data_IF_721379559018
#
_entry.id   IF_721379559018
#
_cell.length_a   1.000
_cell.length_b   1.000
_cell.length_c   1.000
_cell.angle_alpha   90.00
_cell.angle_beta   90.00
_cell.angle_gamma   90.00
#
_symmetry.space_group_name_H-M   'P 1'
#
loop_
_entity.id
_entity.type
_entity.pdbx_description
1 polymer ?
#
# COMPACT_ATOMS: atom_id res chain seq x y z
N UNK A 1 -14.63 -34.71 2.88
CA UNK A 1 -14.14 -33.36 2.57
C UNK A 1 -13.00 -34.27 2.78
N UNK A 2 -11.50 -33.31 1.89
CA UNK A 2 -9.98 -34.00 1.77
C UNK A 2 -9.39 -32.84 2.77
N UNK A 3 -8.91 -32.67 3.61
CA UNK A 3 -8.05 -31.87 4.24
C UNK A 3 -6.80 -31.70 3.43
N UNK A 4 -7.49 -30.18 3.00
CA UNK A 4 -6.04 -29.27 2.59
C UNK A 4 -5.46 -28.76 3.48
N UNK A 5 -4.16 -29.45 3.48
CA UNK A 5 -3.14 -29.29 4.19
C UNK A 5 -2.55 -28.03 4.91
N UNK A 6 -2.32 -27.74 5.64
CA UNK A 6 -2.15 -26.17 6.78
C UNK A 6 -1.90 -25.23 5.67
N UNK A 7 -2.66 -24.13 5.61
CA UNK A 7 -2.32 -22.91 4.71
C UNK A 7 -1.34 -22.13 4.95
N UNK A 8 -0.47 -21.87 4.04
CA UNK A 8 0.85 -21.38 3.91
C UNK A 8 0.92 -20.06 3.06
N UNK A 9 -0.24 -19.84 2.39
CA UNK A 9 -0.27 -18.40 1.34
C UNK A 9 -1.91 -18.79 1.03
N UNK A 10 -2.60 -16.71 1.59
CA UNK A 10 -4.18 -16.60 0.46
C UNK A 10 -3.93 -15.44 -0.08
N UNK A 11 -4.19 -15.17 -1.24
CA UNK A 11 -4.29 -14.06 -1.56
C UNK A 11 -3.19 -12.93 -1.74
N UNK A 12 -1.77 -14.03 -1.90
CA UNK A 12 -0.55 -13.16 -1.91
C UNK A 12 -0.14 -12.66 -0.40
N UNK A 13 -1.04 -13.07 0.54
CA UNK A 13 -0.67 -12.86 2.09
C UNK A 13 0.15 -14.77 2.25
N UNK A 14 1.34 -14.67 2.91
CA UNK A 14 2.49 -15.82 3.80
C UNK A 14 1.76 -15.51 5.09
N UNK A 15 1.18 -16.70 5.66
CA UNK A 15 0.77 -17.12 6.66
C UNK A 15 1.51 -18.18 7.45
N UNK A 16 2.36 -17.70 8.30
CA UNK A 16 3.37 -18.25 9.42
C UNK A 16 2.40 -18.67 10.69
N UNK A 17 2.37 -20.21 10.98
CA UNK A 17 1.93 -20.60 12.33
C UNK A 17 2.56 -21.71 13.13
N UNK A 18 2.95 -20.72 14.52
CA UNK A 18 3.80 -20.80 15.49
C UNK A 18 2.76 -21.94 16.30
N UNK A 19 3.33 -22.91 16.37
CA UNK A 19 2.14 -23.94 17.35
C UNK A 19 2.23 -24.01 18.63
N UNK A 20 3.69 -23.19 19.15
CA UNK A 20 4.21 -23.52 21.14
C UNK A 20 3.93 -22.34 21.32
N UNK A 21 3.42 -21.57 20.26
CA UNK A 21 2.86 -19.96 20.99
C UNK A 21 1.33 -19.78 20.66
N UNK A 22 0.86 -20.68 20.00
CA UNK A 22 -0.40 -20.12 19.63
C UNK A 22 -0.83 -18.98 18.64
N UNK A 23 -0.07 -19.17 18.04
CA UNK A 23 -0.25 -17.73 17.50
C UNK A 23 0.38 -17.55 15.17
N UNK A 24 -0.49 -17.04 15.31
CA UNK A 24 0.06 -16.32 13.28
C UNK A 24 0.41 -15.69 13.25
N UNK A 25 1.32 -15.54 12.35
CA UNK A 25 2.29 -14.23 11.43
C UNK A 25 1.66 -14.63 9.98
N UNK A 26 1.01 -13.18 9.80
CA UNK A 26 0.80 -12.85 8.37
C UNK A 26 1.93 -11.93 7.57
N UNK A 27 2.05 -12.21 6.68
CA UNK A 27 3.14 -11.00 5.45
C UNK A 27 2.99 -10.83 4.55
N UNK A 28 3.12 -9.42 3.57
CA UNK A 28 2.54 -9.25 2.52
C UNK A 28 4.09 -9.07 1.97
N UNK A 29 5.41 -9.22 2.11
CA UNK A 29 6.41 -8.63 2.19
C UNK A 29 6.57 -8.23 0.26
N UNK A 30 6.63 -10.16 -0.37
CA UNK A 30 6.52 -10.27 -1.48
C UNK A 30 5.27 -9.64 -2.09
N UNK A 31 4.42 -8.92 -1.77
CA UNK A 31 3.65 -8.66 -2.65
C UNK A 31 3.77 -6.88 -2.75
N UNK A 32 4.40 -6.35 -1.66
CA UNK A 32 5.35 -4.92 -1.43
C UNK A 32 6.11 -5.02 -2.22
N UNK A 33 6.97 -5.82 -2.54
CA UNK A 33 8.37 -5.83 -3.14
C UNK A 33 7.56 -6.02 -5.03
N UNK A 34 6.91 -6.64 -5.16
CA UNK A 34 6.34 -6.78 -6.40
C UNK A 34 5.25 -5.20 -7.06
N UNK A 35 4.62 -4.87 -6.03
CA UNK A 35 4.08 -3.40 -5.90
C UNK A 35 5.38 -2.53 -6.15
N UNK A 36 6.43 -2.40 -5.45
CA UNK A 36 7.40 -1.49 -5.74
C UNK A 36 7.98 -1.60 -7.06
N UNK A 37 8.70 -2.58 -7.68
CA UNK A 37 8.94 -3.07 -8.28
C UNK A 37 7.84 -3.15 -9.80
N UNK A 38 6.62 -2.87 -9.91
CA UNK A 38 6.02 -2.65 -10.59
C UNK A 38 5.73 -1.11 -10.90
N UNK A 39 6.10 -0.38 -10.08
CA UNK A 39 5.96 1.23 -10.42
C UNK A 39 7.19 1.65 -10.08
N UNK A 40 8.83 0.75 -10.69
CA UNK A 40 9.81 1.56 -10.88
C UNK A 40 10.61 2.44 -8.73
N UNK A 41 10.06 1.74 -8.17
CA UNK A 41 10.05 2.30 -6.98
C UNK A 41 11.27 1.12 -5.63
N UNK A 42 11.99 0.56 -6.71
CA UNK A 42 12.84 -0.85 -5.86
C UNK A 42 13.77 -0.65 -5.10
N UNK A 43 14.41 0.83 -5.83
CA UNK A 43 15.32 1.34 -5.64
C UNK A 43 15.46 2.96 -5.01
N UNK A 44 13.76 3.28 -4.67
CA UNK A 44 13.90 4.30 -4.01
C UNK A 44 13.80 4.74 -2.73
N UNK A 45 14.95 5.92 -2.09
CA UNK A 45 15.43 5.72 -0.81
C UNK A 45 13.90 5.54 0.11
N UNK A 46 14.09 4.45 1.29
CA UNK A 46 13.57 4.38 2.08
C UNK A 46 12.98 5.81 3.17
N UNK A 47 11.47 6.01 3.40
CA UNK A 47 10.79 7.19 4.47
C UNK A 47 10.72 6.20 6.07
N UNK A 48 10.75 6.93 6.87
CA UNK A 48 10.03 6.67 8.28
C UNK A 48 8.54 6.89 8.54
N UNK A 49 8.18 7.76 7.71
CA UNK A 49 6.69 8.18 7.74
C UNK A 49 6.08 7.96 6.80
N UNK A 50 4.81 7.54 6.82
CA UNK A 50 3.57 7.30 5.26
C UNK A 50 3.38 9.02 4.72
N UNK A 51 3.20 9.74 5.70
CA UNK A 51 2.87 11.16 5.11
C UNK A 51 3.75 12.30 5.72
N UNK A 52 3.70 13.22 4.94
CA UNK A 52 4.57 14.86 4.95
C UNK A 52 3.96 15.75 5.62
N UNK A 53 3.82 16.43 6.66
CA UNK A 53 3.28 17.69 7.20
C UNK A 53 3.67 18.62 6.07
N UNK A 54 4.68 18.57 4.76
CA UNK A 54 4.66 18.97 3.79
C UNK A 54 3.99 19.03 2.55
N UNK A 55 3.08 17.89 2.52
CA UNK A 55 2.21 17.58 1.57
C UNK A 55 0.78 18.13 1.91
N UNK A 56 0.80 19.46 1.39
CA UNK A 56 -0.38 20.24 1.45
C UNK A 56 -1.24 20.16 0.24
N UNK A 57 -1.55 18.73 -0.07
CA UNK A 57 -2.59 18.41 -1.13
C UNK A 57 -4.12 18.81 -1.14
N UNK A 58 -4.42 19.48 -2.45
CA UNK A 58 -5.46 19.84 -2.70
C UNK A 58 -6.55 19.60 -4.15
N UNK A 59 -7.81 19.92 -4.57
CA UNK A 59 -7.78 20.42 -6.17
C UNK A 59 -7.22 21.07 -6.63
N UNK A 60 -6.60 22.57 -6.03
CA UNK A 60 -6.32 23.72 -6.75
C UNK A 60 -4.62 23.23 -7.72
N UNK A 61 -4.39 21.94 -6.93
CA UNK A 61 -2.75 21.62 -8.35
C UNK A 61 -3.27 20.42 -8.98
N UNK A 62 -4.44 20.27 -9.36
CA UNK A 62 -4.67 19.42 -10.51
C UNK A 62 -4.56 20.24 -11.51
N UNK A 63 -4.12 19.12 -12.75
CA UNK A 63 -3.86 20.00 -14.01
C UNK A 63 -5.07 21.06 -14.29
N UNK A 64 -4.78 21.99 -15.16
CA UNK A 64 -4.98 23.06 -15.43
C UNK A 64 -5.26 23.46 -16.66
N UNK A 65 -3.78 22.35 -17.39
CA UNK A 65 -3.88 23.05 -18.85
C UNK A 65 -3.74 21.71 -19.15
N UNK A 66 -3.78 21.96 -20.60
CA UNK A 66 -3.80 20.37 -21.60
C UNK A 66 -2.14 20.06 -21.60
N UNK A 67 -1.06 20.33 -21.45
CA UNK A 67 -0.10 19.97 -21.44
C UNK A 67 0.10 18.84 -20.19
N UNK A 68 -0.28 19.98 -18.84
CA UNK A 68 -0.29 19.56 -17.68
C UNK A 68 -1.46 17.59 -17.71
N UNK A 69 -2.34 17.86 -18.07
CA UNK A 69 -3.29 16.91 -18.58
C UNK A 69 -2.92 15.46 -19.34
N UNK A 70 -1.78 16.10 -20.53
CA UNK A 70 -1.57 15.32 -20.90
C UNK A 70 -0.26 14.08 -20.70
N UNK A 71 0.71 14.89 -19.72
CA UNK A 71 1.89 14.39 -18.88
C UNK A 71 0.86 13.38 -18.00
N UNK A 72 -0.16 13.86 -16.81
CA UNK A 72 -0.57 12.70 -16.09
C UNK A 72 -1.48 11.46 -16.70
N UNK A 73 -2.12 12.01 -17.90
CA UNK A 73 -2.18 10.90 -18.25
C UNK A 73 -1.68 9.57 -18.62
N UNK A 74 -0.69 9.70 -18.20
CA UNK A 74 0.50 8.66 -18.54
C UNK A 74 0.61 8.07 -17.08
N UNK A 75 0.53 8.95 -16.35
CA UNK A 75 0.45 8.44 -14.89
C UNK A 75 -0.27 7.20 -14.34
N UNK A 76 0.30 5.92 -13.81
CA UNK A 76 -0.61 5.29 -13.23
C UNK A 76 -1.04 5.44 -11.99
N UNK A 77 -1.49 6.70 -11.59
CA UNK A 77 -2.09 7.23 -10.19
C UNK A 77 -2.92 5.43 -9.61
N UNK A 78 -4.47 5.46 -10.27
CA UNK A 78 -5.24 4.82 -9.83
C UNK A 78 -4.95 3.54 -9.39
N UNK A 79 -3.68 2.60 -10.52
CA UNK A 79 -3.14 1.53 -10.53
C UNK A 79 -2.43 1.62 -9.01
N UNK A 80 -1.35 3.12 -8.86
CA UNK A 80 -0.52 2.52 -7.58
C UNK A 80 -1.58 2.58 -6.53
N UNK A 81 -2.36 2.83 -6.33
CA UNK A 81 -3.08 3.66 -5.14
C UNK A 81 -4.07 2.34 -4.42
N UNK A 82 -4.36 1.91 -5.56
CA UNK A 82 -5.28 0.49 -5.72
C UNK A 82 -4.71 -0.81 -5.02
N UNK A 83 -3.34 -0.83 -6.03
CA UNK A 83 -2.60 -1.56 -5.40
C UNK A 83 -1.66 -1.45 -3.93
N UNK A 84 -1.45 -0.09 -3.35
CA UNK A 84 -1.67 -0.05 -1.75
C UNK A 84 -1.98 0.60 -0.82
N UNK A 85 -4.09 0.32 -1.44
CA UNK A 85 -5.15 0.10 -0.54
C UNK A 85 -5.23 -1.52 -0.42
N UNK A 86 -4.84 -2.22 -1.29
CA UNK A 86 -4.86 -4.01 -0.80
C UNK A 86 -4.03 -3.97 0.21
N UNK A 87 -2.15 -4.04 0.13
CA UNK A 87 -1.50 -3.72 1.49
C UNK A 87 -2.02 -3.30 2.28
N UNK A 88 -2.61 -1.92 2.59
CA UNK A 88 -3.78 -1.45 3.98
C UNK A 88 -4.90 -1.89 4.64
N UNK A 89 -5.40 -2.73 3.79
CA UNK A 89 -6.47 -3.38 4.17
C UNK A 89 -5.73 -4.88 4.48
N UNK A 90 -4.79 -5.52 4.05
CA UNK A 90 -4.85 -7.03 4.67
C UNK A 90 -3.65 -7.04 5.48
N UNK A 91 -2.84 -5.70 5.78
CA UNK A 91 -1.45 -5.73 6.58
C UNK A 91 -0.84 -4.90 7.35
N UNK A 92 -0.93 -3.26 6.30
CA UNK A 92 -0.87 -2.17 6.69
C UNK A 92 -1.57 -1.31 7.14
N UNK A 93 -1.93 -1.09 8.04
CA UNK A 93 -3.27 -0.41 8.80
C UNK A 93 -2.80 1.38 9.03
N UNK A 94 -1.51 0.89 9.52
CA UNK A 94 -0.71 1.99 9.60
C UNK A 94 -0.35 3.26 8.69
N UNK A 95 -0.66 2.80 7.31
CA UNK A 95 -0.76 3.70 5.80
C UNK A 95 -2.09 4.56 5.72
N UNK A 96 -3.19 3.97 6.39
CA UNK A 96 -4.33 4.33 6.32
C UNK A 96 -4.79 5.98 5.79
N UNK A 97 -4.73 6.29 6.49
CA UNK A 97 -4.66 8.17 6.67
C UNK A 97 -3.51 8.40 5.17
N UNK A 98 -2.67 8.15 4.88
CA UNK A 98 -2.27 8.82 3.98
C UNK A 98 -2.55 8.14 2.88
N UNK A 99 -3.25 7.07 2.63
CA UNK A 99 -4.20 5.96 1.06
C UNK A 99 -5.90 7.30 1.34
N UNK A 100 -6.38 7.61 2.31
CA UNK A 100 -7.81 8.08 2.43
C UNK A 100 -7.79 9.45 2.03
N UNK A 101 -6.05 10.48 2.39
CA UNK A 101 -6.01 11.49 1.89
C UNK A 101 -5.40 11.59 0.38
N UNK A 102 -4.81 10.30 -0.58
CA UNK A 102 -4.67 10.60 -1.85
C UNK A 102 -6.13 10.23 -2.64
N UNK A 103 -6.82 9.38 -2.21
CA UNK A 103 -7.55 8.37 -2.55
C UNK A 103 -8.95 9.43 -3.20
N UNK A 104 -8.89 10.57 -3.12
CA UNK A 104 -9.72 12.04 -2.97
C UNK A 104 -9.64 12.44 -4.50
N UNK A 105 -8.29 12.07 -5.09
CA UNK A 105 -7.48 12.72 -6.61
C UNK A 105 -7.30 11.83 -7.36
N UNK A 106 -8.32 10.89 -7.04
CA UNK A 106 -8.38 10.00 -8.20
C UNK A 106 -9.06 9.76 -9.85
N UNK A 107 -9.52 10.51 -9.92
CA UNK A 107 -10.37 11.33 -10.75
C UNK A 107 -9.61 12.38 -11.72
N UNK A 108 -8.46 13.39 -11.20
CA UNK A 108 -7.76 14.22 -11.80
C UNK A 108 -6.77 14.56 -10.75
N UNK A 109 -5.12 13.55 -10.98
CA UNK A 109 -4.74 14.00 -10.27
C UNK A 109 -3.65 14.58 -10.91
N UNK A 110 -2.44 15.43 -9.94
CA UNK A 110 -1.99 16.38 -10.15
C UNK A 110 -0.19 15.83 -10.10
N UNK A 111 1.28 16.35 -10.40
CA UNK A 111 2.29 16.15 -10.19
C UNK A 111 2.51 16.16 -8.76
N UNK A 112 2.10 17.09 -7.98
CA UNK A 112 2.44 16.82 -6.37
C UNK A 112 1.29 15.80 -5.76
N UNK A 113 0.10 15.24 -6.42
CA UNK A 113 -0.47 14.22 -5.96
C UNK A 113 0.16 12.81 -5.92
N UNK A 114 0.98 12.80 -7.37
CA UNK A 114 2.01 11.41 -7.53
C UNK A 114 2.89 11.63 -6.74
N UNK A 115 3.44 12.48 -6.43
CA UNK A 115 5.21 12.88 -5.43
C UNK A 115 4.57 12.16 -3.80
N UNK A 116 3.27 12.60 -3.89
CA UNK A 116 2.68 11.95 -2.41
C UNK A 116 2.29 10.72 -2.41
N UNK A 117 2.13 9.53 -3.44
CA UNK A 117 2.12 8.48 -3.58
C UNK A 117 2.98 7.89 -3.85
N UNK A 118 4.30 8.87 -4.39
CA UNK A 118 5.53 7.43 -4.20
C UNK A 118 6.26 8.18 -2.99
N UNK A 119 5.65 8.95 -2.10
CA UNK A 119 6.41 8.82 -0.60
C UNK A 119 5.54 7.81 -0.07
N UNK A 120 4.41 7.46 -0.09
CA UNK A 120 3.74 6.41 0.52
C UNK A 120 4.34 4.91 -0.12
N UNK A 121 4.66 4.62 -1.14
CA UNK A 121 5.35 3.52 -1.81
C UNK A 121 6.74 3.43 -0.96
N UNK A 122 7.94 4.55 -1.19
CA UNK A 122 8.94 4.68 -0.22
C UNK A 122 8.94 4.00 1.08
N UNK A 123 7.94 4.68 1.97
CA UNK A 123 7.09 4.20 3.14
C UNK A 123 7.17 2.81 3.72
N UNK A 124 6.58 2.48 2.57
CA UNK A 124 6.37 1.13 2.20
C UNK A 124 7.73 0.02 2.00
N UNK A 125 8.57 0.88 1.58
CA UNK A 125 9.81 0.35 1.15
C UNK A 125 10.66 -0.28 2.68
N UNK A 126 10.60 0.79 3.27
CA UNK A 126 11.14 1.20 4.29
C UNK A 126 11.02 0.08 5.81
N UNK A 127 9.50 -0.15 5.80
CA UNK A 127 9.06 -1.60 6.59
C UNK A 127 9.16 -2.68 6.20
N UNK A 128 10.20 -3.36 7.16
CA UNK A 128 10.00 -4.91 7.43
C UNK A 128 8.83 -5.15 7.71
N UNK A 129 7.97 -6.00 6.90
CA UNK A 129 7.03 -6.84 7.82
C UNK A 129 7.34 -7.37 8.76
N UNK A 130 7.52 -7.14 10.26
CA UNK A 130 7.65 -7.81 11.02
C UNK A 130 6.04 -7.60 11.83
N UNK A 131 5.48 -9.07 11.76
CA UNK A 131 4.28 -9.97 12.74
C UNK A 131 3.02 -8.59 12.95
N UNK A 132 1.90 -9.19 12.16
CA UNK A 132 0.90 -8.55 12.57
C UNK A 132 0.42 -10.12 13.03
N UNK A 133 0.29 -9.43 14.76
CA UNK A 133 -0.17 -11.00 15.07
C UNK A 133 -1.79 -11.02 15.13
N UNK A 134 -2.51 -11.42 14.31
CA UNK A 134 -3.94 -11.75 14.45
C UNK A 134 -4.33 -13.35 15.29
N UNK A 135 -4.75 -12.94 16.79
CA UNK A 135 -5.19 -13.64 17.80
C UNK A 135 -6.95 -13.16 16.69
N UNK A 136 -6.85 -14.12 15.49
CA UNK A 136 -8.12 -14.27 14.54
C UNK A 136 -9.64 -13.67 15.54
N UNK A 137 -9.17 -12.15 15.36
CA UNK A 137 -10.76 -11.56 15.27
C UNK A 137 -11.45 -12.13 14.54
N UNK A 138 -11.99 -13.36 14.50
CA UNK A 138 -13.41 -13.50 13.71
C UNK A 138 -14.27 -12.51 14.57
N UNK A 139 -14.89 -11.60 14.06
CA UNK A 139 -15.89 -11.11 14.59
C UNK A 139 -17.05 -11.15 13.89
N UNK A 140 -17.70 -11.85 14.58
CA UNK A 140 -19.04 -12.52 13.89
C UNK A 140 -19.63 -11.88 12.95
N UNK A 141 -20.03 -11.88 11.54
CA UNK A 141 -21.51 -11.74 11.55
C UNK A 141 -22.28 -12.75 11.67
#
# INVERSE_FOLDING_TARGET
MKDLCVAKKILRIEITRNRSVGKFFLSQQAYVEKVLNRFNMNNAKPVTVPFTAHFKLSTNISPKIDEEMEHMSSVPYSSVVGSIMYAMVCTRPDISHAISVVNRYMACPGKEHWQAVKWILRFCRGLRQKEIIDRLFVYSL
#
